data_IF_045553137497
#
_entry.id   IF_045553137497
#
_cell.length_a   1.000
_cell.length_b   1.000
_cell.length_c   1.000
_cell.angle_alpha   90.00
_cell.angle_beta   90.00
_cell.angle_gamma   90.00
#
_symmetry.space_group_name_H-M   'P 1'
#
loop_
_entity.id
_entity.type
_entity.pdbx_description
1 polymer ?
#
# COMPACT_ATOMS: atom_id res chain seq x y z
N UNK A 1 9.76 3.08 5.41
CA UNK A 1 9.45 1.91 4.16
C UNK A 1 10.50 1.69 2.87
N UNK A 2 10.92 2.86 2.94
CA UNK A 2 12.02 3.05 1.64
C UNK A 2 12.78 1.69 1.74
N UNK A 3 13.56 1.28 2.62
CA UNK A 3 14.28 -0.13 3.38
C UNK A 3 13.36 -1.55 2.42
N UNK A 4 11.85 -1.26 2.82
CA UNK A 4 11.57 -3.14 2.29
C UNK A 4 11.30 -2.61 0.60
N UNK A 5 11.01 -0.93 0.30
CA UNK A 5 10.88 -0.82 -1.25
C UNK A 5 11.55 -1.09 -2.34
N UNK A 6 12.82 -1.31 -2.07
CA UNK A 6 14.09 -1.71 -2.58
C UNK A 6 14.76 -3.44 -2.43
N UNK A 7 13.72 -3.85 -1.67
CA UNK A 7 13.80 -5.65 -1.66
C UNK A 7 12.54 -5.73 -2.33
N UNK A 8 11.69 -5.21 -2.88
CA UNK A 8 10.81 -5.53 -4.60
C UNK A 8 11.10 -5.15 -5.55
N UNK A 9 11.60 -5.74 -6.64
CA UNK A 9 10.82 -5.47 -8.24
C UNK A 9 9.67 -4.88 -8.02
N UNK A 10 9.77 -3.75 -8.96
CA UNK A 10 7.85 -3.31 -9.24
C UNK A 10 7.04 -4.47 -9.75
N UNK A 11 6.28 -4.34 -9.12
CA UNK A 11 4.77 -4.95 -9.43
C UNK A 11 5.23 -6.54 -8.17
N UNK A 12 6.23 -6.36 -7.43
CA UNK A 12 5.83 -7.43 -6.30
C UNK A 12 5.05 -6.67 -4.99
N UNK A 13 4.49 -7.64 -4.33
CA UNK A 13 3.78 -7.60 -3.15
C UNK A 13 4.14 -7.46 -1.94
N UNK A 14 4.18 -6.59 -0.94
CA UNK A 14 4.62 -6.60 0.47
C UNK A 14 3.20 -6.86 1.23
N UNK A 15 3.92 -7.94 1.90
CA UNK A 15 2.20 -8.29 2.90
C UNK A 15 3.06 -8.10 4.39
N UNK A 16 1.95 -7.37 5.42
CA UNK A 16 2.12 -6.78 6.59
C UNK A 16 1.39 -7.41 7.49
N UNK A 17 1.73 -7.64 8.97
CA UNK A 17 0.51 -8.13 9.53
C UNK A 17 0.69 -7.12 10.70
N UNK A 18 0.15 -6.06 10.57
CA UNK A 18 0.44 -5.25 11.98
C UNK A 18 -1.26 -4.53 12.54
N UNK A 19 -1.18 -4.11 13.64
CA UNK A 19 -1.72 -3.36 14.83
C UNK A 19 -2.38 -2.27 14.32
N UNK A 20 -3.80 -1.92 13.90
CA UNK A 20 -4.39 -1.11 12.92
C UNK A 20 -5.45 -0.56 14.17
N UNK A 21 -5.88 -1.12 15.12
CA UNK A 21 -6.62 -0.50 15.96
C UNK A 21 -6.14 -0.42 17.44
N UNK A 22 -5.78 1.10 17.83
CA UNK A 22 -5.28 1.30 19.00
C UNK A 22 -6.36 1.97 20.30
N UNK A 23 -7.30 1.51 19.95
CA UNK A 23 -8.10 1.40 21.15
C UNK A 23 -7.53 0.44 22.30
N UNK A 24 -7.65 -0.87 22.53
CA UNK A 24 -7.49 -2.02 22.83
C UNK A 24 -6.17 -1.77 23.91
N UNK A 25 -6.63 -1.08 24.99
CA UNK A 25 -5.47 -1.27 26.11
C UNK A 25 -4.71 -2.01 26.59
N UNK A 26 -4.86 -3.41 26.07
CA UNK A 26 -4.38 -4.82 26.96
C UNK A 26 -2.90 -4.53 26.04
N UNK A 27 -2.33 -3.72 24.62
CA UNK A 27 -1.27 -4.15 23.73
C UNK A 27 -0.34 -3.04 24.39
N UNK A 28 -0.66 -1.60 24.47
CA UNK A 28 -0.14 -1.03 25.32
C UNK A 28 0.52 -1.24 26.95
N UNK A 29 -0.50 -2.18 27.28
CA UNK A 29 0.08 -2.87 28.82
C UNK A 29 0.96 -4.07 28.74
N UNK A 30 1.10 -4.86 28.15
CA UNK A 30 1.65 -5.90 27.87
C UNK A 30 3.16 -4.93 26.89
N UNK A 31 3.13 -4.16 25.97
CA UNK A 31 4.35 -4.14 25.39
C UNK A 31 4.86 -2.71 25.64
N UNK A 32 4.27 -2.16 26.60
CA UNK A 32 4.80 -0.31 26.71
C UNK A 32 5.80 -0.27 27.60
N UNK A 33 6.06 -1.45 28.72
CA UNK A 33 7.14 -1.34 29.41
C UNK A 33 8.55 -2.17 28.38
N UNK A 34 8.82 -1.90 27.33
CA UNK A 34 9.75 -2.36 26.14
C UNK A 34 9.85 -1.35 25.33
N UNK A 35 11.42 -0.84 26.13
CA UNK A 35 11.71 0.60 25.19
C UNK A 35 11.77 0.57 23.38
N UNK A 36 11.69 -0.24 23.20
CA UNK A 36 11.03 -0.37 21.63
C UNK A 36 9.54 0.13 21.11
N UNK A 37 8.25 -0.27 22.38
CA UNK A 37 7.33 0.89 21.77
C UNK A 37 7.19 2.13 21.50
N UNK A 38 8.27 2.63 22.37
CA UNK A 38 8.45 3.93 21.95
C UNK A 38 9.87 4.67 20.96
N UNK A 39 9.85 4.05 20.10
CA UNK A 39 10.90 4.45 18.96
C UNK A 39 10.39 5.54 18.48
N UNK A 40 8.80 5.42 18.11
CA UNK A 40 7.91 6.25 17.68
C UNK A 40 7.65 7.85 18.24
N UNK A 41 8.27 7.76 19.09
CA UNK A 41 8.13 9.00 19.79
C UNK A 41 8.44 10.90 19.37
N UNK A 42 9.15 10.82 18.60
CA UNK A 42 9.72 11.93 17.92
C UNK A 42 9.20 12.02 16.98
N UNK A 43 8.24 10.91 16.13
CA UNK A 43 7.80 10.93 14.93
C UNK A 43 6.12 11.57 15.35
N UNK A 44 5.94 11.53 16.68
CA UNK A 44 4.47 12.08 16.91
C UNK A 44 3.63 10.65 17.45
N UNK A 45 3.86 9.76 17.37
CA UNK A 45 3.37 8.47 17.94
C UNK A 45 4.22 8.27 19.20
N UNK A 46 3.30 9.12 20.12
CA UNK A 46 3.44 9.06 21.46
C UNK A 46 2.80 8.15 22.22
N UNK A 47 1.82 7.78 21.77
CA UNK A 47 1.10 7.03 22.84
C UNK A 47 1.48 5.12 22.13
N UNK A 48 1.18 5.08 20.79
CA UNK A 48 1.66 3.70 20.55
C UNK A 48 2.34 3.89 19.08
N UNK A 49 3.32 2.91 19.16
CA UNK A 49 3.98 2.80 17.66
C UNK A 49 3.00 2.50 16.76
N UNK A 50 1.86 2.00 16.65
CA UNK A 50 1.16 1.61 15.65
C UNK A 50 0.41 2.42 14.93
N UNK A 51 0.17 2.50 13.40
CA UNK A 51 -0.45 3.39 12.89
C UNK A 51 -1.54 2.70 12.41
N UNK A 52 -2.89 3.81 12.17
CA UNK A 52 -3.87 3.30 11.42
C UNK A 52 -3.99 3.06 10.39
N UNK A 53 -5.50 2.14 9.95
CA UNK A 53 -5.15 1.56 8.12
C UNK A 53 -4.92 3.05 7.24
N UNK A 54 -5.45 4.36 7.75
CA UNK A 54 -5.48 5.25 7.25
C UNK A 54 -3.58 6.20 6.99
N UNK A 55 -3.45 5.84 8.10
CA UNK A 55 -1.67 6.49 8.23
C UNK A 55 -1.12 5.41 7.20
N UNK A 56 -1.21 4.27 7.39
CA UNK A 56 -0.11 2.99 6.64
C UNK A 56 -0.77 3.04 5.39
N UNK A 57 -1.94 3.54 5.27
CA UNK A 57 -1.97 3.86 3.02
C UNK A 57 -1.26 4.74 2.77
N UNK A 58 -1.48 6.13 3.64
CA UNK A 58 -0.57 7.48 3.33
C UNK A 58 0.97 6.95 3.49
N UNK A 59 1.44 6.23 4.16
CA UNK A 59 2.88 5.57 4.06
C UNK A 59 3.39 5.05 3.09
N UNK A 60 2.42 4.15 3.04
CA UNK A 60 2.87 3.10 1.52
C UNK A 60 3.05 3.90 0.64
N UNK A 61 1.58 4.87 -0.07
CA UNK A 61 1.78 5.64 -1.04
C UNK A 61 2.85 6.53 -0.92
N UNK A 62 3.74 7.37 0.09
CA UNK A 62 4.32 8.27 0.21
C UNK A 62 6.00 7.33 0.01
N UNK A 63 5.93 6.26 0.04
CA UNK A 63 7.31 5.37 -0.29
C UNK A 63 7.43 4.39 -1.00
N UNK A 64 6.72 4.42 -2.67
CA UNK A 64 6.70 3.86 -3.81
C UNK A 64 5.55 2.61 -3.61
N UNK A 65 4.43 3.16 -2.58
CA UNK A 65 3.60 1.55 -3.16
C UNK A 65 2.34 1.96 -3.60
N UNK A 66 1.09 1.12 -3.32
CA UNK A 66 0.06 1.44 -4.48
C UNK A 66 -0.67 2.14 -3.41
N UNK A 67 -0.38 2.20 -2.45
CA UNK A 67 -1.25 2.05 -0.82
C UNK A 67 -1.46 0.82 -0.15
N UNK A 68 -2.90 1.00 -0.09
CA UNK A 68 -3.54 -0.54 0.79
C UNK A 68 -3.83 -1.34 -0.51
N UNK A 69 -3.63 -2.17 -1.35
CA UNK A 69 -4.70 -2.63 -2.30
C UNK A 69 -5.94 -3.68 -1.59
N UNK A 70 -5.50 -4.28 -0.62
CA UNK A 70 -6.41 -4.63 0.42
C UNK A 70 -6.49 -4.75 1.89
N UNK A 71 -7.08 -4.98 2.87
CA UNK A 71 -7.00 -5.39 4.33
C UNK A 71 -8.02 -6.36 4.55
N UNK A 72 -7.43 -7.07 5.74
CA UNK A 72 -8.99 -7.92 6.43
C UNK A 72 -9.78 -6.99 7.23
N UNK A 73 -11.07 -7.48 6.74
CA UNK A 73 -12.27 -7.17 7.62
C UNK A 73 -12.00 -6.62 9.37
N UNK A 74 -12.26 -5.80 10.18
CA UNK A 74 -12.07 -5.67 11.44
C UNK A 74 -13.61 -6.58 11.84
N UNK A 75 -13.56 -7.81 12.03
CA UNK A 75 -14.48 -8.62 12.37
C UNK A 75 -14.64 -8.65 13.76
N UNK A 76 -13.78 -8.81 14.32
CA UNK A 76 -13.72 -8.96 16.29
C UNK A 76 -12.44 -8.00 17.07
N UNK A 77 -12.73 -6.55 16.84
CA UNK A 77 -11.17 -5.89 17.12
C UNK A 77 -10.71 -5.61 18.38
N UNK A 78 -11.36 -6.14 19.58
CA UNK A 78 -10.94 -6.12 20.94
C UNK A 78 -10.20 -7.45 20.66
N UNK A 79 -10.35 -8.85 20.40
CA UNK A 79 -9.72 -9.57 20.42
C UNK A 79 -8.24 -10.19 19.65
N UNK A 80 -8.41 -8.78 18.21
CA UNK A 80 -7.62 -8.98 16.93
C UNK A 80 -7.54 -7.35 16.92
N UNK A 81 -6.83 -6.58 17.07
CA UNK A 81 -6.92 -5.18 16.55
C UNK A 81 -5.81 -5.38 15.44
N UNK A 82 -5.42 -6.21 15.24
CA UNK A 82 -4.35 -6.38 13.90
C UNK A 82 -5.00 -6.90 12.76
N UNK A 83 -4.54 -5.85 11.29
CA UNK A 83 -4.72 -6.32 10.10
C UNK A 83 -3.85 -7.17 8.75
N UNK A 84 -3.98 -7.71 8.27
CA UNK A 84 -3.15 -8.06 6.93
C UNK A 84 -3.66 -7.37 6.36
N UNK A 85 -2.43 -6.28 6.05
CA UNK A 85 -2.19 -5.58 4.70
C UNK A 85 -1.41 -5.75 3.15
N UNK A 86 -2.21 -5.94 2.52
CA UNK A 86 -1.05 -5.93 1.15
C UNK A 86 -1.19 -4.63 0.33
N UNK A 87 0.07 -4.79 -0.15
CA UNK A 87 0.54 -3.20 -1.03
C UNK A 87 1.30 -3.78 -2.19
N UNK A 88 1.08 -3.02 -3.35
CA UNK A 88 2.48 -3.25 -3.96
C UNK A 88 3.22 -2.54 -4.56
N UNK A 89 4.28 -2.79 -4.91
CA UNK A 89 5.40 -1.83 -5.36
C UNK A 89 5.42 -1.55 -6.39
N UNK A 90 5.53 0.05 -6.73
CA UNK A 90 5.11 0.53 -7.91
C UNK A 90 5.95 1.24 -8.43
N UNK A 91 6.04 1.27 -10.06
CA UNK A 91 6.56 2.28 -10.49
C UNK A 91 5.85 2.83 -11.81
N UNK A 92 6.31 3.63 -12.58
CA UNK A 92 5.13 4.25 -14.13
C UNK A 92 4.95 3.37 -14.67
N UNK A 93 5.47 2.06 -14.92
CA UNK A 93 4.93 0.84 -15.84
C UNK A 93 3.68 0.17 -15.01
N UNK A 94 4.01 -0.10 -13.38
CA UNK A 94 2.91 -0.79 -12.83
C UNK A 94 1.65 -0.22 -12.75
N UNK A 95 1.74 1.17 -11.87
CA UNK A 95 1.37 2.39 -12.47
C UNK A 95 -0.07 1.72 -13.70
N UNK A 96 1.09 2.40 -15.03
CA UNK A 96 0.42 2.03 -16.31
C UNK A 96 -0.65 0.52 -16.17
N UNK A 97 -0.03 -0.29 -15.90
CA UNK A 97 -0.88 -1.57 -16.39
C UNK A 97 -1.77 -1.85 -15.19
N UNK A 98 -2.16 -0.82 -13.94
CA UNK A 98 -3.08 -0.75 -13.07
C UNK A 98 -4.09 0.05 -13.48
N UNK A 99 -3.77 1.42 -13.91
CA UNK A 99 -4.86 2.20 -14.63
C UNK A 99 -4.64 2.60 -15.82
N UNK A 100 -4.99 2.16 -17.12
CA UNK A 100 -4.24 2.42 -18.33
C UNK A 100 -4.57 3.46 -19.03
N UNK A 101 -6.01 3.50 -19.07
CA UNK A 101 -6.88 4.52 -19.00
C UNK A 101 -6.84 6.20 -18.28
N UNK A 102 -6.34 5.70 -16.87
CA UNK A 102 -6.28 6.70 -16.31
C UNK A 102 -4.87 7.50 -16.36
N UNK A 103 -3.87 7.11 -17.10
CA UNK A 103 -2.50 7.19 -17.02
C UNK A 103 -2.33 8.46 -18.51
N UNK A 104 -2.08 9.36 -18.15
CA UNK A 104 -1.54 10.39 -18.94
C UNK A 104 -0.27 10.20 -20.08
N UNK A 105 -0.24 10.29 -21.45
CA UNK A 105 0.49 9.80 -21.73
C UNK A 105 1.99 10.79 -21.97
N UNK A 106 2.06 10.96 -21.22
CA UNK A 106 3.22 11.87 -20.50
C UNK A 106 4.14 10.93 -19.89
N UNK A 107 3.23 9.77 -19.51
CA UNK A 107 3.75 8.80 -17.81
C UNK A 107 3.80 7.99 -18.80
N UNK A 108 4.14 7.47 -20.02
CA UNK A 108 3.91 6.11 -20.58
C UNK A 108 5.64 5.87 -20.89
N UNK A 109 5.78 4.59 -20.34
CA UNK A 109 7.25 3.95 -20.17
C UNK A 109 7.76 4.35 -21.64
N UNK A 110 9.17 4.88 -21.43
CA UNK A 110 9.33 5.76 -22.51
C UNK A 110 10.33 4.41 -22.68
N UNK A 111 10.52 3.94 -24.02
CA UNK A 111 11.54 2.87 -24.74
C UNK A 111 10.14 1.33 -24.50
N UNK A 112 9.26 1.54 -24.90
CA UNK A 112 8.44 0.08 -24.95
C UNK A 112 7.97 0.20 -26.05
N UNK A 113 8.30 -0.70 -26.95
CA UNK A 113 8.44 -0.90 -29.03
C UNK A 113 6.94 -1.13 -28.68
N UNK A 114 6.16 -0.48 -28.91
CA UNK A 114 4.43 -0.38 -28.51
C UNK A 114 4.23 -0.21 -30.09
N UNK A 115 4.57 -1.34 -30.66
CA UNK A 115 3.91 -0.96 -32.45
C UNK A 115 2.56 -1.35 -32.17
N UNK A 116 1.94 -1.98 -31.07
CA UNK A 116 0.64 -1.90 -31.30
C UNK A 116 -0.02 -2.32 -29.37
N UNK A 117 -0.94 -1.35 -28.91
CA UNK A 117 -1.27 -1.47 -27.89
C UNK A 117 -2.90 -1.93 -28.16
N UNK A 118 -3.05 -3.36 -27.41
CA UNK A 118 -4.73 -3.75 -27.67
C UNK A 118 -5.26 -3.91 -26.12
N UNK A 119 -6.02 -3.01 -25.68
CA UNK A 119 -6.71 -2.61 -24.52
C UNK A 119 -7.86 -3.97 -24.88
N UNK A 120 -7.88 -4.82 -24.38
CA UNK A 120 -9.05 -5.65 -24.44
C UNK A 120 -9.94 -5.84 -22.96
N UNK A 121 -11.27 -4.41 -23.14
CA UNK A 121 -12.13 -4.16 -22.44
C UNK A 121 -13.26 -5.41 -21.99
N UNK A 122 -13.41 -6.12 -20.99
CA UNK A 122 -14.48 -6.94 -20.76
C UNK A 122 -15.64 -6.31 -20.33
N UNK A 123 -16.89 -5.82 -21.26
CA UNK A 123 -18.11 -5.31 -20.38
C UNK A 123 -18.16 -3.96 -20.79
N UNK A 124 -17.80 -3.39 -21.40
CA UNK A 124 -18.41 -1.93 -22.11
C UNK A 124 -17.80 -1.60 -23.10
N UNK A 125 -18.86 -0.88 -24.13
CA UNK A 125 -19.17 -0.67 -25.67
C UNK A 125 -18.31 0.12 -25.97
N UNK A 126 -16.97 0.38 -25.49
CA UNK A 126 -16.12 1.04 -26.71
C UNK A 126 -14.68 0.86 -26.57
N UNK A 127 -14.16 0.39 -27.35
CA UNK A 127 -13.05 -0.18 -27.61
C UNK A 127 -12.29 1.19 -28.31
N UNK A 128 -11.58 2.12 -27.89
CA UNK A 128 -10.74 3.09 -28.40
C UNK A 128 -9.33 2.48 -29.25
N UNK A 129 -9.05 2.56 -30.37
CA UNK A 129 -7.58 2.66 -30.67
C UNK A 129 -7.43 3.94 -31.48
N UNK A 130 -6.30 4.53 -30.75
CA UNK A 130 -4.84 5.05 -31.20
C UNK A 130 -4.54 5.35 -32.15
N UNK A 131 -4.84 5.37 -33.66
CA UNK A 131 -3.60 5.22 -34.09
C UNK A 131 -2.88 6.50 -34.29
#
# INVERSE_FOLDING_TARGET
MNNARRLLKPGGYLLLLEMTNNDPIRTGAIFGTLPGWWLGMDDGRVLSPCFTAAEWDSLLWQTGFSGIDTLTPDLDPLPFPCSLIAAQAVDDRVNFLRQPLATPASLLPTGLPMAELVIVGGQSTKASSSG
#
